data_IF_436411188573
#
_entry.id   IF_436411188573
#
_cell.length_a   1.000
_cell.length_b   1.000
_cell.length_c   1.000
_cell.angle_alpha   90.00
_cell.angle_beta   90.00
_cell.angle_gamma   90.00
#
_symmetry.space_group_name_H-M   'P 1'
#
loop_
_entity.id
_entity.type
_entity.pdbx_description
1 polymer ?
#
# COMPACT_ATOMS: atom_id res chain seq x y z
N UNK A 1 -16.70 6.27 4.74
CA UNK A 1 -16.57 7.01 4.10
C UNK A 1 -14.98 7.44 4.23
N UNK A 2 -13.84 7.11 3.87
CA UNK A 2 -12.73 7.63 4.00
C UNK A 2 -12.53 9.23 3.34
N UNK A 3 -12.02 10.39 4.26
CA UNK A 3 -11.67 11.66 3.91
C UNK A 3 -10.19 11.73 3.96
N UNK A 4 -9.26 10.51 3.27
CA UNK A 4 -8.39 10.62 3.11
C UNK A 4 -8.02 9.64 1.94
N UNK A 5 -6.64 10.24 1.18
CA UNK A 5 -7.13 9.17 -0.24
C UNK A 5 -4.98 9.60 -0.37
N UNK A 6 -4.30 8.61 -1.26
CA UNK A 6 -3.16 8.66 -1.59
C UNK A 6 -3.13 8.58 -2.96
N UNK A 7 -2.11 9.64 -4.02
CA UNK A 7 -2.60 9.41 -5.20
C UNK A 7 -0.77 9.15 -5.22
N UNK A 8 -1.21 8.41 -6.36
CA UNK A 8 0.25 8.25 -7.02
C UNK A 8 0.55 8.49 -8.51
N UNK A 9 1.17 9.85 -9.00
CA UNK A 9 1.77 9.87 -10.14
C UNK A 9 2.71 9.12 -10.94
N UNK A 10 2.12 7.52 -11.64
CA UNK A 10 3.17 6.96 -12.63
C UNK A 10 3.81 7.11 -13.18
N UNK A 11 3.76 8.36 -14.03
CA UNK A 11 5.08 9.01 -14.98
C UNK A 11 6.05 9.63 -14.72
N UNK A 12 5.96 10.05 -13.28
CA UNK A 12 6.67 10.49 -12.42
C UNK A 12 7.44 9.39 -11.41
N UNK A 13 7.20 7.97 -11.58
CA UNK A 13 7.72 7.34 -10.61
C UNK A 13 8.76 6.81 -11.00
N UNK A 14 9.95 6.82 -10.92
CA UNK A 14 11.33 6.30 -11.15
C UNK A 14 11.65 5.03 -10.87
N UNK A 15 10.85 4.47 -9.84
CA UNK A 15 11.34 3.53 -8.81
C UNK A 15 12.26 3.65 -7.88
N UNK A 16 12.57 4.73 -7.17
CA UNK A 16 13.77 4.78 -6.50
C UNK A 16 13.53 4.09 -5.24
N UNK A 17 12.22 3.09 -4.68
CA UNK A 17 12.32 2.71 -3.40
C UNK A 17 12.08 3.52 -2.37
N UNK A 18 12.57 4.64 -2.08
CA UNK A 18 12.33 5.40 -1.21
C UNK A 18 11.15 5.39 -0.47
N UNK A 19 9.79 5.57 -0.91
CA UNK A 19 8.58 5.10 -0.09
C UNK A 19 8.32 4.13 1.04
N UNK A 20 9.10 2.99 0.01
CA UNK A 20 9.40 1.41 0.74
C UNK A 20 10.45 1.81 2.17
N UNK A 21 11.29 1.88 1.68
CA UNK A 21 12.63 2.55 2.78
C UNK A 21 11.71 3.27 4.00
N UNK A 22 11.17 4.40 3.71
CA UNK A 22 10.76 5.44 4.50
C UNK A 22 9.61 4.97 5.47
N UNK A 23 8.38 4.09 5.03
CA UNK A 23 7.60 3.46 5.13
C UNK A 23 7.65 2.38 6.35
N UNK A 24 8.83 1.39 6.19
CA UNK A 24 9.30 0.68 6.63
C UNK A 24 10.36 1.41 8.35
N UNK A 25 10.85 2.68 8.04
CA UNK A 25 11.79 2.94 8.71
C UNK A 25 10.49 3.82 10.10
N UNK A 26 9.81 4.57 9.69
CA UNK A 26 8.73 5.06 10.75
C UNK A 26 7.84 4.56 11.04
N UNK A 27 7.71 2.88 11.21
CA UNK A 27 6.68 2.15 11.30
C UNK A 27 7.96 1.02 12.45
N UNK A 28 9.01 1.08 11.82
CA UNK A 28 9.84 0.06 13.03
C UNK A 28 9.37 -1.39 12.83
N UNK A 29 9.42 -1.67 10.97
CA UNK A 29 8.75 -2.61 10.79
C UNK A 29 9.94 -3.83 10.63
N UNK A 30 10.29 -5.04 11.24
CA UNK A 30 11.43 -6.34 10.94
C UNK A 30 11.47 -6.61 9.57
N UNK A 31 12.68 -7.33 9.55
CA UNK A 31 13.01 -8.20 7.99
C UNK A 31 12.21 -8.87 8.16
N UNK A 32 11.80 -9.04 6.35
CA UNK A 32 10.57 -9.80 6.21
C UNK A 32 9.07 -8.74 5.57
N UNK A 33 8.28 -8.33 6.74
CA UNK A 33 7.09 -7.55 6.61
C UNK A 33 7.53 -6.25 5.90
N UNK A 34 6.44 -6.00 4.58
CA UNK A 34 6.43 -4.91 3.92
C UNK A 34 5.08 -3.83 4.10
N UNK A 35 5.00 -2.87 4.66
CA UNK A 35 3.71 -2.34 4.65
C UNK A 35 3.66 -1.58 3.07
N UNK A 36 4.17 -1.35 2.07
CA UNK A 36 4.13 -1.01 0.90
C UNK A 36 4.78 -1.52 0.23
N UNK A 37 4.29 -1.67 -1.69
CA UNK A 37 5.73 -2.26 -2.48
C UNK A 37 5.49 -1.10 -3.61
N UNK A 38 6.47 -0.86 -4.48
CA UNK A 38 7.10 -0.64 -5.52
C UNK A 38 6.90 -2.05 -6.17
N UNK A 39 6.12 -1.92 -7.36
CA UNK A 39 5.97 -3.14 -8.65
C UNK A 39 6.73 -3.12 -9.54
N UNK A 40 7.89 -3.03 -10.14
CA UNK A 40 8.19 -2.62 -11.39
C UNK A 40 7.39 -3.42 -12.44
N UNK A 41 6.85 -3.05 -13.51
CA UNK A 41 5.96 -3.68 -14.37
C UNK A 41 6.70 -3.61 -15.67
N UNK A 42 6.70 -4.62 -16.74
CA UNK A 42 7.58 -4.70 -17.63
C UNK A 42 8.58 -5.47 -17.80
N UNK A 43 9.55 -5.43 -18.61
CA UNK A 43 9.72 -3.75 -19.83
C UNK A 43 8.65 -4.47 -20.98
N UNK A 44 7.98 -3.97 -21.26
CA UNK A 44 6.73 -4.11 -22.50
C UNK A 44 7.87 -2.55 -23.78
N UNK A 45 7.58 -3.26 -25.13
CA UNK A 45 7.49 -2.72 -25.92
C UNK A 45 6.79 -1.91 -26.35
N UNK A 46 7.21 -0.10 -26.60
CA UNK A 46 6.20 0.47 -26.89
C UNK A 46 7.04 1.49 -28.22
N UNK A 47 6.67 1.59 -28.99
CA UNK A 47 6.84 2.05 -30.04
C UNK A 47 8.68 1.27 -30.85
N UNK A 48 9.22 0.39 -30.45
CA UNK A 48 10.58 -0.62 -30.17
C UNK A 48 11.37 0.22 -29.58
N UNK A 49 10.69 0.70 -28.11
CA UNK A 49 11.39 0.88 -26.92
C UNK A 49 10.96 0.12 -25.84
N UNK A 50 11.67 -0.09 -25.06
CA UNK A 50 11.45 -0.77 -23.55
C UNK A 50 11.39 0.61 -23.03
N UNK A 51 9.94 -0.30 -22.22
CA UNK A 51 9.70 0.92 -21.48
C UNK A 51 9.09 0.27 -20.16
N UNK A 52 9.46 0.68 -18.68
CA UNK A 52 8.74 0.12 -17.31
C UNK A 52 8.32 0.82 -16.51
N UNK A 53 7.30 0.27 -16.08
CA UNK A 53 6.57 1.05 -15.50
C UNK A 53 6.58 0.90 -13.50
N UNK A 54 6.03 1.74 -12.54
CA UNK A 54 6.65 1.00 -11.32
C UNK A 54 5.19 1.77 -10.58
N UNK A 55 4.22 0.44 -10.10
CA UNK A 55 3.20 1.16 -9.26
C UNK A 55 3.50 0.76 -7.67
N UNK A 56 2.75 1.54 -7.34
CA UNK A 56 2.71 1.80 -5.38
C UNK A 56 1.92 1.15 -5.21
N UNK A 57 2.02 0.19 -4.62
CA UNK A 57 1.20 -0.64 -3.57
C UNK A 57 0.97 -0.86 -2.52
N UNK A 58 0.51 0.44 -1.73
CA UNK A 58 0.30 0.04 -0.34
C UNK A 58 -1.26 -0.27 0.40
N UNK A 59 -1.42 -0.26 1.40
CA UNK A 59 -2.61 -0.59 1.79
C UNK A 59 -3.92 0.46 1.00
N UNK A 60 -4.86 -0.03 0.20
CA UNK A 60 -5.64 1.20 0.05
C UNK A 60 -6.48 1.30 1.16
N UNK A 61 -6.71 1.41 1.93
CA UNK A 61 -7.97 1.48 3.05
C UNK A 61 -9.10 2.01 2.74
N UNK A 62 -9.98 0.25 1.77
CA UNK A 62 -10.54 0.40 0.89
C UNK A 62 -12.35 0.51 1.76
N UNK A 63 -12.94 1.39 0.83
CA UNK A 63 -13.89 1.84 1.29
C UNK A 63 -15.02 0.97 2.04
N UNK A 64 -14.81 -0.13 1.29
CA UNK A 64 -15.72 -1.63 2.02
C UNK A 64 -14.43 -2.84 2.12
N UNK A 65 -13.48 -2.65 3.20
CA UNK A 65 -12.43 -3.53 3.57
C UNK A 65 -12.71 -5.36 3.19
N UNK A 66 -12.28 -6.09 2.67
CA UNK A 66 -12.84 -7.46 3.09
C UNK A 66 -11.93 -8.25 3.88
N UNK A 67 -11.06 -7.37 3.80
CA UNK A 67 -9.78 -7.97 5.32
C UNK A 67 -10.61 -7.46 6.67
N UNK A 68 -11.76 -6.59 6.78
CA UNK A 68 -12.27 -6.64 8.07
C UNK A 68 -13.44 -7.85 8.19
N UNK A 69 -13.93 -7.89 6.79
CA UNK A 69 -14.65 -8.51 6.90
C UNK A 69 -14.28 -10.46 7.45
N UNK A 70 -13.21 -10.32 6.77
CA UNK A 70 -13.31 -11.89 6.80
C UNK A 70 -12.17 -11.97 8.38
N UNK A 71 -11.81 -11.10 9.27
CA UNK A 71 -11.37 -11.09 9.97
C UNK A 71 -11.68 -11.77 11.39
N UNK A 72 -10.78 -13.07 12.10
CA UNK A 72 -12.25 -13.46 12.99
C UNK A 72 -12.27 -13.34 14.09
N UNK A 73 -10.98 -12.42 15.01
CA UNK A 73 -10.62 -11.70 16.35
C UNK A 73 -11.07 -10.81 16.26
N UNK A 74 -11.63 -9.61 14.61
CA UNK A 74 -11.88 -8.55 15.52
C UNK A 74 -10.46 -7.73 15.24
N UNK A 75 -9.41 -8.20 14.85
CA UNK A 75 -8.25 -7.42 15.12
C UNK A 75 -8.21 -6.15 13.94
N UNK A 76 -8.75 -6.33 12.59
CA UNK A 76 -8.81 -6.04 11.50
C UNK A 76 -10.10 -5.14 11.79
N UNK A 77 -9.80 -3.32 11.44
CA UNK A 77 -10.99 -2.67 11.58
C UNK A 77 -10.97 -1.28 10.65
N UNK A 78 -11.95 -0.87 10.60
CA UNK A 78 -12.19 0.37 9.70
C UNK A 78 -12.67 1.49 10.77
N UNK A 79 -11.88 2.61 10.76
CA UNK A 79 -12.20 3.91 11.57
C UNK A 79 -13.24 4.54 11.25
N UNK A 80 -14.19 4.67 11.93
CA UNK A 80 -15.62 5.29 11.51
C UNK A 80 -14.90 6.68 11.56
N UNK A 81 -14.38 8.12 12.25
CA UNK A 81 -13.98 9.13 12.02
C UNK A 81 -13.27 9.63 10.86
N UNK A 82 -12.57 8.47 9.89
CA UNK A 82 -12.00 8.87 8.76
C UNK A 82 -11.94 8.18 7.47
N UNK A 83 -11.83 6.67 7.99
CA UNK A 83 -12.20 5.88 7.53
C UNK A 83 -10.74 4.80 6.94
N UNK A 84 -9.78 5.27 7.64
CA UNK A 84 -8.64 4.74 8.13
C UNK A 84 -8.80 2.90 8.33
N UNK A 85 -8.47 1.79 7.74
CA UNK A 85 -8.18 0.87 7.86
C UNK A 85 -6.97 0.56 8.55
N UNK A 86 -7.20 -0.55 9.74
CA UNK A 86 -6.09 -0.64 10.66
C UNK A 86 -6.15 -1.96 11.57
N UNK A 87 -4.81 -2.47 12.04
CA UNK A 87 -5.20 -3.79 12.44
C UNK A 87 -4.90 -3.53 14.04
N UNK A 88 -5.61 -3.54 14.82
CA UNK A 88 -5.43 -3.39 16.28
C UNK A 88 -4.78 -5.04 16.93
N UNK A 89 -3.41 -4.60 16.95
CA UNK A 89 -2.23 -6.19 17.20
C UNK A 89 -3.02 -7.02 18.28
N UNK A 90 -3.19 -6.00 19.47
CA UNK A 90 -3.81 -7.10 20.98
C UNK A 90 -4.88 -8.23 20.90
N UNK A 91 -5.68 -8.12 19.49
CA UNK A 91 -6.80 -9.38 18.97
C UNK A 91 -6.09 -9.87 17.76
N UNK A 92 -4.81 -9.62 17.52
CA UNK A 92 -4.59 -10.37 16.11
C UNK A 92 -3.61 -11.17 16.32
#
# INVERSE_FOLDING_TARGET
MSIYYIHQDQKRCIGCYACEVHCKTKNNVPAGPRFCRIIPVGPKMVGNIPRTQFIFMPCFHCEKPWCVSACPTGAMQKRSKDGIVFVEQSLC
#
